data_IF_406124177567
#
_entry.id   IF_406124177567
#
_cell.length_a   1.000
_cell.length_b   1.000
_cell.length_c   1.000
_cell.angle_alpha   90.00
_cell.angle_beta   90.00
_cell.angle_gamma   90.00
#
_symmetry.space_group_name_H-M   'P 1'
#
loop_
_entity.id
_entity.type
_entity.pdbx_description
1 polymer ?
#
# COMPACT_ATOMS: atom_id res chain seq x y z
N UNK A 1 10.14 -54.52 0.20
CA UNK A 1 10.45 -53.40 0.69
C UNK A 1 9.64 -52.00 0.07
N UNK A 2 8.80 -51.71 0.99
CA UNK A 2 7.81 -50.72 0.64
C UNK A 2 7.97 -49.54 0.55
N UNK A 3 9.22 -48.36 -0.16
CA UNK A 3 9.42 -47.00 0.98
C UNK A 3 8.21 -45.93 1.36
N UNK A 4 7.68 -45.87 1.99
CA UNK A 4 7.25 -44.82 2.50
C UNK A 4 6.75 -43.39 2.22
N UNK A 5 6.34 -43.19 1.38
CA UNK A 5 6.16 -41.75 0.85
C UNK A 5 5.56 -40.92 2.07
N UNK A 6 6.29 -40.36 2.43
CA UNK A 6 6.16 -39.77 4.10
C UNK A 6 5.56 -37.83 3.23
N UNK A 7 3.98 -38.01 4.02
CA UNK A 7 3.93 -36.77 3.74
C UNK A 7 3.98 -35.74 3.61
N UNK A 8 4.20 -35.07 2.69
CA UNK A 8 4.55 -33.23 2.57
C UNK A 8 3.26 -32.78 3.14
N UNK A 9 3.32 -31.85 3.86
CA UNK A 9 2.25 -30.99 4.50
C UNK A 9 1.14 -30.45 3.65
N UNK A 10 -0.14 -30.92 3.63
CA UNK A 10 -1.23 -30.19 2.24
C UNK A 10 -1.33 -29.01 2.78
N UNK A 11 -0.47 -27.71 3.29
CA UNK A 11 -1.62 -26.89 3.99
C UNK A 11 -0.86 -25.63 2.77
N UNK A 12 -0.24 -25.47 1.63
CA UNK A 12 0.89 -24.60 1.64
C UNK A 12 0.45 -24.33 -0.15
N UNK A 13 -0.75 -24.95 -0.65
CA UNK A 13 -0.45 -24.91 -2.20
C UNK A 13 -1.66 -23.90 -2.80
N UNK A 14 -1.95 -23.23 -2.27
CA UNK A 14 -3.03 -22.15 -2.52
C UNK A 14 -3.19 -20.70 -1.40
N UNK A 15 -2.56 -20.36 -1.13
CA UNK A 15 -1.88 -19.51 -0.40
C UNK A 15 -1.95 -17.75 -0.92
N UNK A 16 -2.37 -16.83 -1.17
CA UNK A 16 -2.14 -15.88 -2.00
C UNK A 16 -0.43 -15.18 -2.04
N UNK A 17 0.39 -15.05 -3.10
CA UNK A 17 1.46 -14.42 -2.90
C UNK A 17 2.29 -13.93 -1.28
N UNK A 18 1.45 -12.76 -1.50
CA UNK A 18 1.64 -11.32 -0.16
C UNK A 18 1.32 -12.55 0.84
N UNK A 19 0.78 -13.23 1.37
CA UNK A 19 1.17 -14.28 2.65
C UNK A 19 2.08 -15.05 2.74
N UNK A 20 2.11 -16.11 1.39
CA UNK A 20 3.41 -17.31 0.91
C UNK A 20 4.70 -16.14 1.52
N UNK A 21 4.81 -15.09 0.90
CA UNK A 21 6.10 -14.71 0.65
C UNK A 21 6.05 -13.70 1.98
N UNK A 22 5.04 -13.40 2.87
CA UNK A 22 5.23 -12.76 3.77
C UNK A 22 7.02 -12.72 4.50
N UNK A 23 7.68 -12.01 4.91
CA UNK A 23 8.78 -11.78 5.61
C UNK A 23 8.59 -12.55 6.88
N UNK A 24 9.73 -13.10 7.21
CA UNK A 24 9.04 -13.96 8.50
C UNK A 24 10.05 -13.55 9.94
N UNK A 25 11.50 -13.20 9.10
CA UNK A 25 12.72 -12.90 9.87
C UNK A 25 13.10 -11.19 9.53
N UNK A 26 13.62 -10.39 10.36
CA UNK A 26 14.45 -9.50 9.73
C UNK A 26 15.33 -9.70 9.41
N UNK A 27 15.64 -10.44 8.43
CA UNK A 27 17.03 -10.36 7.38
C UNK A 27 16.02 -10.52 6.08
N UNK A 28 14.55 -11.12 6.32
CA UNK A 28 13.85 -11.09 4.64
C UNK A 28 13.20 -9.74 4.79
N UNK A 29 13.46 -8.66 5.55
CA UNK A 29 12.91 -6.87 5.34
C UNK A 29 14.56 -6.62 4.51
N UNK A 30 13.92 -6.15 3.28
CA UNK A 30 14.77 -5.78 2.51
C UNK A 30 14.83 -4.27 2.60
N UNK A 31 13.96 -3.73 3.08
CA UNK A 31 13.46 -2.52 3.14
C UNK A 31 14.28 -1.78 4.44
N UNK A 32 13.96 0.20 4.59
CA UNK A 32 13.82 0.71 5.63
C UNK A 32 15.10 0.29 7.06
N UNK A 33 16.58 0.20 6.24
CA UNK A 33 17.87 -0.64 7.01
C UNK A 33 17.96 0.59 8.63
N UNK A 34 17.71 1.72 8.32
CA UNK A 34 17.91 2.62 9.52
C UNK A 34 16.49 2.52 10.92
N UNK A 35 15.56 2.56 10.10
CA UNK A 35 14.18 2.21 10.93
C UNK A 35 14.26 0.36 11.78
N UNK A 36 14.88 -0.23 11.13
CA UNK A 36 15.41 -1.71 11.31
C UNK A 36 16.42 -1.57 12.47
N UNK A 37 17.87 -0.94 12.00
CA UNK A 37 18.94 -0.74 13.41
C UNK A 37 18.63 -0.26 14.37
N UNK A 38 17.28 1.04 14.49
CA UNK A 38 17.27 1.69 15.33
C UNK A 38 16.38 0.46 16.35
N UNK A 39 15.39 -0.23 15.79
CA UNK A 39 14.24 -0.85 16.81
C UNK A 39 15.44 -1.96 17.36
N UNK A 40 16.28 -2.77 16.49
CA UNK A 40 17.35 -3.38 16.66
C UNK A 40 17.82 -3.25 17.95
N UNK A 41 18.53 -2.00 18.08
CA UNK A 41 19.47 -1.37 18.82
C UNK A 41 18.50 -1.20 20.28
N UNK A 42 16.91 -0.68 20.19
CA UNK A 42 16.18 -0.66 21.41
C UNK A 42 15.76 -2.05 21.86
N UNK A 43 15.97 -2.99 21.10
CA UNK A 43 15.19 -4.56 21.50
C UNK A 43 17.35 -4.82 22.15
N UNK A 44 18.31 -4.89 21.83
CA UNK A 44 19.23 -5.17 22.10
C UNK A 44 19.65 -4.68 23.73
N UNK A 45 19.05 -3.20 23.91
CA UNK A 45 19.28 -2.78 25.41
C UNK A 45 18.46 -2.73 26.37
N UNK A 46 17.25 -3.60 26.21
CA UNK A 46 15.83 -4.08 26.61
C UNK A 46 15.10 -2.62 27.16
N UNK A 47 15.60 -1.54 25.95
CA UNK A 47 14.41 -0.52 25.98
C UNK A 47 13.43 -0.04 24.59
N UNK A 48 12.86 -1.18 24.64
CA UNK A 48 12.14 -0.87 23.64
C UNK A 48 11.04 0.28 23.71
N UNK A 49 10.64 1.22 23.63
CA UNK A 49 9.83 1.86 23.59
C UNK A 49 8.32 1.75 23.04
N UNK A 50 7.13 2.35 23.27
CA UNK A 50 5.91 2.31 22.36
C UNK A 50 6.21 2.86 21.09
N UNK A 51 6.18 2.32 20.41
CA UNK A 51 6.12 1.98 18.62
C UNK A 51 5.02 3.06 17.96
N UNK A 52 5.12 3.66 17.04
CA UNK A 52 4.19 4.35 16.04
C UNK A 52 4.76 4.14 14.24
N UNK A 53 4.37 3.30 13.98
CA UNK A 53 4.72 2.87 12.29
C UNK A 53 3.47 3.55 11.82
N UNK A 54 4.03 4.24 11.12
CA UNK A 54 3.03 4.97 10.15
C UNK A 54 3.72 5.11 8.37
N UNK A 55 2.83 5.28 7.48
CA UNK A 55 3.29 4.91 6.15
C UNK A 55 1.83 4.71 5.24
N UNK A 56 2.07 4.75 4.12
CA UNK A 56 1.69 3.74 2.90
C UNK A 56 1.10 2.29 2.65
N UNK A 57 0.09 2.00 2.56
CA UNK A 57 0.05 0.35 2.88
C UNK A 57 1.84 -0.09 1.86
N UNK A 58 1.62 -1.36 2.18
CA UNK A 58 2.64 -2.52 1.47
C UNK A 58 3.81 -1.81 1.91
N UNK A 59 4.26 -0.96 2.75
CA UNK A 59 5.63 -0.88 2.60
C UNK A 59 6.05 -1.40 4.26
N UNK A 60 5.19 -2.33 4.55
CA UNK A 60 6.24 -3.41 5.70
C UNK A 60 6.30 -3.33 7.20
N UNK A 61 5.54 -2.24 6.99
CA UNK A 61 4.93 -1.90 8.96
C UNK A 61 4.27 -3.05 9.69
N UNK A 62 3.26 -3.79 9.37
CA UNK A 62 2.76 -5.10 9.84
C UNK A 62 4.31 -6.13 10.09
N UNK A 63 4.90 -6.75 8.90
CA UNK A 63 5.81 -7.54 8.65
C UNK A 63 7.05 -6.86 9.79
N UNK A 64 7.21 -5.76 9.69
CA UNK A 64 8.40 -5.70 10.74
C UNK A 64 8.37 -5.78 12.25
N UNK A 65 7.32 -5.45 12.58
CA UNK A 65 7.05 -5.69 13.91
C UNK A 65 6.44 -6.92 14.48
N UNK A 66 6.09 -7.45 13.15
CA UNK A 66 5.93 -9.04 13.48
C UNK A 66 7.13 -9.74 13.72
N UNK A 67 8.19 -9.68 12.94
CA UNK A 67 9.37 -10.34 12.90
C UNK A 67 10.35 -9.81 14.07
N UNK A 68 10.29 -8.52 14.34
CA UNK A 68 10.49 -8.23 15.62
C UNK A 68 10.14 -8.87 17.02
N UNK A 69 8.83 -9.34 16.77
CA UNK A 69 8.09 -9.89 17.86
C UNK A 69 8.69 -11.44 17.51
N UNK A 70 8.91 -11.79 16.74
CA UNK A 70 9.85 -13.47 16.40
C UNK A 70 11.23 -13.55 17.13
N UNK A 71 11.80 -12.30 16.98
CA UNK A 71 13.22 -12.24 18.00
C UNK A 71 12.80 -12.01 19.00
N UNK A 72 11.42 -11.54 19.65
CA UNK A 72 12.10 -10.85 20.64
C UNK A 72 11.28 -12.18 21.55
N UNK A 73 10.20 -12.91 21.39
CA UNK A 73 9.66 -13.99 22.10
C UNK A 73 9.68 -15.26 20.81
N UNK A 74 10.07 -16.68 22.02
CA UNK A 74 10.46 -17.70 21.10
C UNK A 74 8.67 -18.24 20.72
N UNK A 75 8.69 -19.16 19.96
CA UNK A 75 7.30 -19.59 19.38
C UNK A 75 6.60 -19.68 20.04
N UNK A 76 6.93 -20.86 21.20
CA UNK A 76 6.20 -21.77 22.57
C UNK A 76 5.23 -20.18 23.11
N UNK A 77 6.01 -19.11 23.32
CA UNK A 77 5.45 -18.67 23.94
C UNK A 77 5.26 -17.04 23.08
N UNK A 78 5.10 -16.81 21.67
CA UNK A 78 4.55 -16.10 21.50
C UNK A 78 3.02 -15.75 21.59
N UNK A 79 2.42 -16.28 21.40
CA UNK A 79 0.50 -16.54 21.74
C UNK A 79 0.39 -15.76 23.16
N UNK A 80 1.32 -15.99 24.32
CA UNK A 80 1.60 -15.82 25.05
C UNK A 80 1.60 -13.89 25.95
N UNK A 81 2.58 -13.71 24.48
CA UNK A 81 3.60 -12.36 24.92
C UNK A 81 3.05 -11.48 24.04
N UNK A 82 2.54 -11.89 23.09
CA UNK A 82 1.72 -10.83 21.73
C UNK A 82 0.32 -10.87 21.83
N UNK A 83 -0.04 -9.79 21.55
CA UNK A 83 -1.25 -9.71 21.01
C UNK A 83 -1.52 -8.99 19.93
N UNK A 84 -2.07 -9.53 18.71
CA UNK A 84 -2.23 -8.82 17.36
C UNK A 84 -3.47 -8.38 17.46
N UNK A 85 -4.22 -7.53 17.21
CA UNK A 85 -5.14 -7.05 17.11
C UNK A 85 -5.13 -5.76 15.38
N UNK A 86 -6.23 -6.33 14.73
CA UNK A 86 -6.41 -5.26 13.98
C UNK A 86 -7.94 -4.54 14.49
N UNK A 87 -7.53 -2.85 14.47
CA UNK A 87 -8.99 -2.15 15.06
C UNK A 87 -9.35 -1.99 13.86
N UNK A 88 -9.15 -2.46 12.15
CA UNK A 88 -10.22 -2.32 11.63
C UNK A 88 -11.82 -2.91 11.61
N UNK A 89 -11.79 -4.44 12.33
CA UNK A 89 -12.46 -5.26 12.48
C UNK A 89 -13.56 -4.82 13.90
N UNK A 90 -12.86 -4.22 14.53
CA UNK A 90 -13.29 -3.62 15.77
C UNK A 90 -12.97 -2.38 16.21
N UNK A 91 -13.67 -1.54 16.09
CA UNK A 91 -13.54 0.29 15.81
C UNK A 91 -13.70 0.46 17.27
N UNK A 92 -14.52 -0.30 18.30
CA UNK A 92 -15.05 0.56 19.05
C UNK A 92 -14.21 0.58 20.84
N UNK A 93 -14.58 1.66 21.37
CA UNK A 93 -14.03 1.37 22.83
C UNK A 93 -14.25 -0.30 23.31
N UNK A 94 -15.18 -1.32 23.36
CA UNK A 94 -14.74 -2.06 23.76
C UNK A 94 -13.58 -3.29 23.55
N UNK A 95 -12.83 -3.07 22.19
CA UNK A 95 -12.03 -3.75 22.13
C UNK A 95 -10.81 -3.39 22.80
N UNK A 96 -11.03 -2.17 23.56
CA UNK A 96 -9.73 -1.45 24.39
C UNK A 96 -9.85 -1.79 25.84
N UNK A 97 -11.17 -2.06 26.44
CA UNK A 97 -11.47 -2.21 27.57
C UNK A 97 -11.42 -3.55 27.69
N UNK A 98 -11.76 -4.28 26.94
CA UNK A 98 -12.02 -6.13 26.52
C UNK A 98 -10.44 -6.38 26.87
N UNK A 99 -10.50 -7.15 25.38
CA UNK A 99 -9.34 -7.85 25.16
C UNK A 99 -7.80 -6.99 25.16
N UNK A 100 -7.80 -5.84 25.24
CA UNK A 100 -6.12 -5.21 24.89
C UNK A 100 -6.33 -4.84 26.91
N UNK A 101 -6.84 -4.85 27.79
CA UNK A 101 -7.47 -4.33 28.89
C UNK A 101 -6.62 -5.73 29.64
N UNK A 102 -7.32 -6.98 29.36
CA UNK A 102 -7.20 -8.26 30.10
C UNK A 102 -5.80 -8.90 29.89
N UNK A 103 -5.17 -8.31 28.62
CA UNK A 103 -4.02 -9.14 27.99
C UNK A 103 -2.64 -8.05 28.95
N UNK A 104 -2.82 -6.85 28.99
CA UNK A 104 -2.21 -5.81 29.78
C UNK A 104 -1.99 -5.95 31.07
N UNK A 105 -3.39 -6.34 31.98
CA UNK A 105 -3.17 -6.36 33.42
C UNK A 105 -2.93 -7.55 33.78
N UNK A 106 -3.37 -8.95 33.12
CA UNK A 106 -2.42 -10.26 33.12
C UNK A 106 -1.02 -10.24 33.68
N UNK A 107 -0.59 -10.44 34.76
CA UNK A 107 0.93 -11.10 35.07
C UNK A 107 1.87 -12.06 34.49
N UNK A 108 2.76 -12.07 33.62
CA UNK A 108 3.43 -13.44 33.51
C UNK A 108 4.62 -13.53 34.66
N UNK A 109 3.71 -14.44 35.47
CA UNK A 109 4.18 -15.18 36.55
C UNK A 109 5.76 -15.67 36.48
N UNK A 110 5.94 -16.30 35.27
CA UNK A 110 7.26 -17.22 35.00
C UNK A 110 8.10 -16.63 34.17
N UNK A 111 8.15 -15.48 33.32
CA UNK A 111 8.81 -14.93 32.67
C UNK A 111 8.94 -13.38 32.57
N UNK A 112 10.42 -13.43 32.43
CA UNK A 112 11.12 -12.23 32.12
C UNK A 112 10.89 -11.27 30.70
N UNK A 113 10.58 -9.97 30.85
CA UNK A 113 10.41 -9.12 29.91
C UNK A 113 8.48 -8.34 29.62
N UNK A 114 8.80 -7.48 28.87
CA UNK A 114 7.46 -6.97 28.96
C UNK A 114 6.28 -7.90 27.84
N UNK A 115 5.64 -7.80 27.51
CA UNK A 115 4.52 -7.93 26.51
C UNK A 115 4.20 -6.88 25.55
N UNK A 116 3.83 -7.83 24.44
CA UNK A 116 3.81 -7.01 23.51
C UNK A 116 1.91 -6.55 22.72
N UNK A 117 1.71 -5.62 22.15
CA UNK A 117 0.04 -5.59 21.79
C UNK A 117 1.05 -4.71 20.55
N UNK A 118 0.19 -5.13 19.54
CA UNK A 118 0.41 -4.80 18.14
C UNK A 118 -1.24 -4.31 17.44
N UNK A 119 -1.22 -2.82 17.55
CA UNK A 119 -2.40 -2.74 16.81
C UNK A 119 -2.48 -2.20 16.01
N UNK A 120 -2.93 -3.12 14.36
CA UNK A 120 -2.89 -3.07 13.65
C UNK A 120 -4.02 -1.83 13.11
N UNK A 121 -4.13 -0.73 11.25
CA UNK A 121 -5.15 0.26 11.61
C UNK A 121 -5.42 0.82 12.42
N UNK A 122 -4.69 1.49 13.59
CA UNK A 122 -5.05 1.90 14.70
C UNK A 122 -5.54 3.57 13.88
N UNK A 123 -5.51 3.98 13.01
CA UNK A 123 -6.42 4.89 12.49
C UNK A 123 -7.50 4.90 12.29
N UNK A 124 -8.31 3.70 12.30
CA UNK A 124 -9.56 3.07 12.01
C UNK A 124 -10.23 3.23 13.38
N UNK A 125 -9.88 3.59 14.60
CA UNK A 125 -10.36 3.67 15.96
C UNK A 125 -10.73 4.89 16.36
N UNK A 126 -12.30 4.80 16.41
CA UNK A 126 -12.81 6.18 17.07
C UNK A 126 -11.82 7.21 18.65
N UNK A 127 -11.68 8.20 18.41
CA UNK A 127 -11.36 9.41 19.22
C UNK A 127 -11.83 8.31 20.60
N UNK A 128 -12.76 8.10 21.09
CA UNK A 128 -12.81 7.69 22.39
C UNK A 128 -12.18 6.44 22.32
N UNK A 129 -12.32 5.51 21.65
CA UNK A 129 -11.25 4.64 22.19
C UNK A 129 -10.12 4.54 21.74
N UNK A 130 -9.06 5.72 21.31
CA UNK A 130 -7.82 5.94 21.60
C UNK A 130 -7.74 6.70 22.51
N UNK A 131 -8.25 7.59 23.18
CA UNK A 131 -8.68 8.71 24.77
C UNK A 131 -8.40 6.83 25.49
N UNK A 132 -9.05 6.37 25.77
CA UNK A 132 -9.36 4.64 26.42
C UNK A 132 -7.87 4.29 26.35
N UNK A 133 -7.06 3.78 24.81
CA UNK A 133 -6.06 3.29 25.18
C UNK A 133 -4.90 4.23 25.70
N UNK A 134 -5.03 5.32 25.56
CA UNK A 134 -3.59 6.36 26.03
C UNK A 134 -3.85 5.96 27.52
N UNK A 135 -5.04 6.07 28.35
CA UNK A 135 -5.04 5.73 29.53
C UNK A 135 -4.18 4.10 30.18
N UNK A 136 -4.67 3.32 28.91
CA UNK A 136 -4.50 1.78 29.03
C UNK A 136 -2.54 1.87 28.89
N UNK A 137 -2.20 2.22 27.80
CA UNK A 137 -0.41 2.51 27.72
C UNK A 137 0.15 3.06 28.70
N UNK A 138 -0.40 4.34 30.01
CA UNK A 138 -0.11 4.88 30.77
C UNK A 138 0.40 3.81 32.08
N UNK A 139 -1.02 3.48 32.28
CA UNK A 139 -1.40 2.47 33.50
C UNK A 139 -0.16 1.42 33.69
N UNK A 140 0.28 0.46 32.16
CA UNK A 140 0.80 -0.70 32.00
C UNK A 140 1.99 -0.89 31.16
N UNK A 141 3.07 0.50 31.25
CA UNK A 141 3.80 0.71 30.61
C UNK A 141 5.56 0.01 31.13
N UNK A 142 5.04 -0.23 32.55
CA UNK A 142 6.37 -1.07 33.03
C UNK A 142 6.30 -2.11 32.64
N UNK A 143 4.94 -2.82 32.09
CA UNK A 143 5.16 -4.13 31.69
C UNK A 143 4.48 -4.83 30.56
N UNK A 144 4.12 -3.92 29.74
CA UNK A 144 3.46 -3.99 28.10
C UNK A 144 4.13 -3.07 27.45
N UNK A 145 4.73 -3.46 26.07
CA UNK A 145 4.63 -2.32 24.61
C UNK A 145 3.81 -2.62 24.16
N UNK A 146 3.68 -1.19 23.37
CA UNK A 146 2.32 -1.03 22.00
C UNK A 146 2.92 -0.38 21.06
N UNK A 147 2.92 -1.00 19.64
CA UNK A 147 3.18 -0.70 18.37
C UNK A 147 1.71 -0.46 17.85
N UNK A 148 1.40 0.86 17.58
CA UNK A 148 0.61 1.17 16.56
C UNK A 148 0.32 1.40 15.04
N UNK A 149 -0.17 0.97 14.49
CA UNK A 149 0.31 0.46 13.24
C UNK A 149 -0.85 1.07 12.54
N UNK A 150 -0.45 2.50 11.81
CA UNK A 150 -1.41 3.51 10.89
C UNK A 150 -0.81 3.76 9.41
N UNK A 151 -2.17 3.92 8.49
CA UNK A 151 -1.48 4.66 7.57
C UNK A 151 -1.67 6.29 7.52
N UNK A 152 -2.84 6.86 8.56
CA UNK A 152 -2.37 8.23 8.78
C UNK A 152 -1.75 8.71 10.00
N UNK A 153 -0.64 9.58 10.16
CA UNK A 153 -0.35 9.81 11.66
C UNK A 153 -2.08 11.15 12.01
N UNK A 154 -2.26 11.66 11.15
CA UNK A 154 -3.31 12.95 11.17
C UNK A 154 -4.60 12.42 11.78
N UNK A 155 -4.91 11.22 12.14
CA UNK A 155 -6.10 10.36 12.60
C UNK A 155 -5.76 9.71 13.67
N UNK A 156 -4.37 9.76 14.16
CA UNK A 156 -4.09 9.02 15.60
C UNK A 156 -4.30 10.85 16.84
N UNK A 157 -4.46 10.69 17.60
CA UNK A 157 -4.79 11.90 18.67
C UNK A 157 -3.29 12.28 19.18
N UNK A 158 -3.16 13.49 19.35
CA UNK A 158 -1.70 13.78 19.43
C UNK A 158 -0.74 13.32 20.82
N UNK A 159 -2.25 13.17 22.12
CA UNK A 159 -1.45 12.30 23.22
C UNK A 159 -1.25 10.90 23.15
N UNK A 160 -1.35 10.10 22.04
CA UNK A 160 -0.70 8.94 21.68
C UNK A 160 0.36 9.08 20.76
N UNK A 161 0.42 10.20 19.71
CA UNK A 161 1.84 10.05 19.12
C UNK A 161 2.94 10.65 20.29
N UNK A 162 2.51 11.22 21.22
CA UNK A 162 3.47 12.18 22.55
C UNK A 162 4.64 10.21 22.69
N UNK A 163 3.28 9.35 23.69
CA UNK A 163 4.17 8.42 24.11
C UNK A 163 4.77 7.24 23.42
N UNK A 164 4.90 7.58 21.90
CA UNK A 164 5.12 6.64 21.40
C UNK A 164 6.43 6.91 20.11
N UNK A 165 7.73 6.23 19.76
CA UNK A 165 8.80 6.83 19.36
C UNK A 165 8.19 6.22 17.97
N UNK A 166 8.22 7.41 17.07
CA UNK A 166 7.77 7.61 15.40
C UNK A 166 8.27 7.01 14.46
N UNK A 167 8.23 5.85 13.81
CA UNK A 167 8.54 5.59 12.28
C UNK A 167 7.80 6.06 11.42
N UNK A 168 8.54 6.54 10.54
CA UNK A 168 7.93 6.83 9.26
C UNK A 168 8.01 5.98 7.85
N UNK A 169 7.60 4.82 7.48
CA UNK A 169 7.50 4.24 6.31
C UNK A 169 7.04 4.87 4.99
N UNK A 170 8.01 5.04 4.45
CA UNK A 170 7.99 5.03 2.95
C UNK A 170 8.12 4.66 2.06
N UNK A 171 7.18 4.95 1.07
CA UNK A 171 6.89 4.38 -0.15
C UNK A 171 8.42 3.23 -0.39
N UNK A 172 8.55 2.10 -1.17
CA UNK A 172 9.64 1.98 -1.48
C UNK A 172 10.54 1.85 -3.17
N UNK A 173 11.78 2.17 -2.61
CA UNK A 173 12.66 2.28 -3.92
C UNK A 173 12.24 1.34 -5.01
N UNK A 174 12.32 1.12 -6.19
CA UNK A 174 12.62 0.20 -7.07
C UNK A 174 13.57 -0.81 -6.93
N UNK A 175 15.19 -0.12 -6.30
CA UNK A 175 16.53 -1.20 -6.19
C UNK A 175 15.86 -1.92 -4.79
N UNK A 176 15.14 -1.66 -3.67
CA UNK A 176 14.86 -2.49 -2.64
C UNK A 176 13.78 -3.33 -3.15
N UNK A 177 12.74 -3.37 -4.20
CA UNK A 177 11.42 -4.47 -4.53
C UNK A 177 12.09 -4.70 -5.13
N UNK A 178 12.87 -5.05 -6.01
CA UNK A 178 13.23 -6.24 -7.28
C UNK A 178 13.87 -7.34 -7.16
N UNK A 179 14.78 -7.01 -5.91
CA UNK A 179 15.27 -8.39 -5.12
C UNK A 179 14.36 -9.18 -4.63
N UNK A 180 13.35 -9.01 -3.75
CA UNK A 180 12.15 -9.66 -3.18
C UNK A 180 11.52 -10.19 -4.32
N UNK A 181 10.86 -9.47 -5.73
CA UNK A 181 10.42 -9.68 -6.60
C UNK A 181 10.94 -11.15 -7.43
N UNK A 182 12.85 -10.87 -7.92
CA UNK A 182 13.03 -11.83 -8.37
C UNK A 182 13.16 -13.16 -7.81
N UNK A 183 13.27 -13.13 -6.21
CA UNK A 183 12.92 -14.07 -5.14
C UNK A 183 11.64 -15.04 -5.36
N UNK A 184 10.84 -14.32 -5.82
CA UNK A 184 9.35 -14.89 -5.83
C UNK A 184 9.14 -15.39 -7.25
N UNK A 185 9.78 -14.66 -8.51
CA UNK A 185 9.75 -15.57 -9.98
C UNK A 185 10.77 -15.94 -9.42
N UNK A 186 12.03 -16.75 -8.95
CA UNK A 186 12.43 -17.59 -9.25
C UNK A 186 11.75 -19.03 -8.48
N UNK A 187 11.31 -18.30 -7.28
CA UNK A 187 10.38 -20.21 -6.40
C UNK A 187 9.29 -20.16 -7.22
N UNK A 188 8.61 -19.41 -7.58
CA UNK A 188 7.55 -20.07 -8.81
C UNK A 188 7.13 -20.16 -9.82
N UNK A 189 8.97 -20.07 -10.36
CA UNK A 189 9.04 -20.25 -11.90
C UNK A 189 8.25 -19.51 -12.79
N UNK A 190 8.29 -18.08 -12.59
CA UNK A 190 7.70 -16.90 -13.53
C UNK A 190 8.35 -16.84 -14.80
N UNK A 191 7.78 -16.84 -15.92
CA UNK A 191 8.19 -16.26 -17.10
C UNK A 191 7.85 -14.93 -16.97
N UNK A 192 9.21 -13.81 -16.83
CA UNK A 192 9.11 -12.20 -16.49
C UNK A 192 9.78 -11.52 -17.53
N UNK A 193 9.33 -11.05 -18.62
CA UNK A 193 10.63 -10.33 -19.34
C UNK A 193 10.79 -8.69 -18.61
N UNK A 194 12.21 -8.38 -18.77
CA UNK A 194 12.83 -7.40 -17.99
C UNK A 194 11.64 -5.61 -18.59
N UNK A 195 11.25 -5.55 -19.14
CA UNK A 195 10.18 -4.75 -19.46
C UNK A 195 8.69 -4.99 -18.27
N UNK A 196 8.38 -6.25 -18.21
CA UNK A 196 7.22 -6.72 -17.52
C UNK A 196 7.87 -6.44 -16.01
N UNK A 197 8.64 -6.67 -15.43
CA UNK A 197 9.32 -6.03 -14.03
C UNK A 197 9.24 -4.69 -14.37
N UNK A 198 10.01 -3.77 -15.38
CA UNK A 198 9.80 -2.32 -14.97
C UNK A 198 8.29 -2.11 -15.09
N UNK A 199 7.41 -2.52 -15.51
CA UNK A 199 5.83 -2.24 -15.41
C UNK A 199 5.13 -2.11 -14.16
N UNK A 200 5.62 -3.59 -13.66
CA UNK A 200 5.30 -4.14 -12.27
C UNK A 200 5.77 -3.79 -11.30
N UNK A 201 6.85 -2.72 -11.38
CA UNK A 201 7.55 -1.98 -10.33
C UNK A 201 6.64 -0.35 -10.14
N UNK A 202 6.43 -0.01 -11.66
CA UNK A 202 5.82 0.86 -11.78
C UNK A 202 4.55 1.40 -11.18
N UNK A 203 3.78 0.38 -12.09
CA UNK A 203 2.30 0.22 -11.43
C UNK A 203 2.28 0.32 -10.01
N UNK A 204 3.25 -0.68 -9.17
CA UNK A 204 3.42 -1.18 -7.64
C UNK A 204 3.03 0.42 -7.15
N UNK A 205 3.80 1.55 -7.35
CA UNK A 205 4.13 3.20 -6.99
C UNK A 205 5.03 2.14 -5.86
N UNK A 206 6.16 1.51 -5.03
CA UNK A 206 6.51 1.49 -3.90
C UNK A 206 5.69 0.77 -2.93
N UNK A 207 4.56 -0.04 -3.12
CA UNK A 207 3.91 -1.03 -2.25
C UNK A 207 3.94 -2.30 -2.75
N UNK A 208 4.92 -3.04 -1.89
CA UNK A 208 4.84 -4.39 -1.84
C UNK A 208 3.99 -5.52 -2.33
N UNK A 209 3.10 -4.90 -1.48
CA UNK A 209 1.87 -6.04 -1.56
C UNK A 209 1.03 -6.29 -3.19
N UNK A 210 1.24 -4.74 -3.56
CA UNK A 210 0.12 -4.47 -5.22
C UNK A 210 1.68 -5.07 -6.05
N UNK A 211 2.67 -5.10 -5.63
CA UNK A 211 3.16 -5.63 -6.43
C UNK A 211 3.36 -7.00 -6.92
N UNK A 212 3.21 -7.82 -5.72
CA UNK A 212 2.76 -9.52 -5.55
C UNK A 212 1.69 -10.17 -6.28
N UNK A 213 0.58 -9.09 -5.83
CA UNK A 213 -0.71 -9.22 -6.42
C UNK A 213 -0.88 -9.15 -8.04
N UNK A 214 -0.06 -8.38 -8.60
CA UNK A 214 -0.18 -7.92 -9.89
C UNK A 214 0.91 -8.73 -10.08
N UNK A 215 1.91 -9.30 -10.20
CA UNK A 215 2.87 -10.60 -10.52
C UNK A 215 1.95 -11.48 -10.37
N UNK A 216 1.09 -11.78 -9.38
CA UNK A 216 0.40 -13.12 -9.07
C UNK A 216 -0.64 -13.55 -9.97
N UNK A 217 -1.79 -12.06 -10.98
CA UNK A 217 -2.42 -12.56 -10.93
C UNK A 217 -1.94 -12.05 -12.54
N UNK A 218 -1.62 -11.47 -13.44
CA UNK A 218 -0.39 -11.93 -14.63
C UNK A 218 0.05 -12.96 -15.07
N UNK A 219 0.71 -13.76 -14.34
CA UNK A 219 1.14 -14.98 -14.17
C UNK A 219 -0.11 -16.07 -14.38
N UNK A 220 -0.68 -15.95 -13.42
CA UNK A 220 -2.00 -16.71 -13.43
C UNK A 220 -3.06 -16.44 -14.94
N UNK A 221 -3.42 -14.91 -15.51
CA UNK A 221 -4.07 -14.98 -16.41
C UNK A 221 -3.50 -15.29 -17.78
N UNK A 222 -1.91 -14.83 -17.89
CA UNK A 222 -1.51 -14.74 -19.49
C UNK A 222 0.09 -15.99 -19.65
N UNK A 223 0.12 -16.78 -18.49
CA UNK A 223 1.36 -17.49 -18.41
C UNK A 223 2.59 -17.05 -18.49
N UNK A 224 2.84 -15.41 -18.73
CA UNK A 224 3.97 -14.73 -19.27
C UNK A 224 3.45 -13.63 -18.87
N UNK A 225 4.72 -12.90 -18.19
CA UNK A 225 4.72 -11.28 -17.28
C UNK A 225 5.53 -10.57 -18.49
N UNK A 226 4.49 -9.94 -19.26
CA UNK A 226 4.98 -8.32 -20.15
C UNK A 226 4.62 -7.27 -20.00
N UNK A 227 4.88 -6.15 -19.89
CA UNK A 227 4.55 -4.89 -19.57
C UNK A 227 2.65 -4.94 -20.41
N UNK A 228 2.61 -5.30 -21.60
CA UNK A 228 1.34 -5.32 -21.96
C UNK A 228 0.32 -6.03 -21.29
N UNK A 229 0.83 -7.23 -21.10
CA UNK A 229 0.15 -8.04 -19.81
C UNK A 229 -0.18 -7.61 -18.49
N UNK A 230 0.90 -7.05 -17.90
CA UNK A 230 0.65 -6.22 -16.40
C UNK A 230 -0.26 -4.87 -16.86
N UNK A 231 0.24 -4.39 -17.43
CA UNK A 231 -1.20 -3.17 -17.91
C UNK A 231 -2.72 -3.35 -18.20
N UNK A 232 -2.49 -4.48 -19.24
CA UNK A 232 -3.73 -5.07 -19.44
C UNK A 232 -4.58 -5.99 -18.04
N UNK A 233 -4.29 -7.02 -17.57
CA UNK A 233 -4.07 -7.27 -16.30
C UNK A 233 -4.78 -6.59 -14.90
N UNK A 234 -4.16 -5.01 -15.32
CA UNK A 234 -4.41 -3.82 -14.02
C UNK A 234 -5.35 -3.30 -14.02
N UNK A 235 -6.24 -3.49 -15.75
CA UNK A 235 -7.13 -2.17 -16.15
C UNK A 235 -6.14 -0.82 -16.51
N UNK A 236 -5.55 -0.51 -16.25
CA UNK A 236 -4.35 0.63 -16.75
C UNK A 236 -4.05 0.67 -18.18
N UNK A 237 -4.32 1.97 -18.34
CA UNK A 237 -4.40 2.21 -19.68
C UNK A 237 -2.70 1.80 -20.41
N UNK A 238 -2.54 1.68 -22.01
CA UNK A 238 -1.34 1.33 -22.20
C UNK A 238 -0.92 2.97 -23.04
N UNK A 239 0.42 3.09 -22.61
CA UNK A 239 1.20 4.52 -23.41
C UNK A 239 0.76 4.77 -24.90
N UNK A 240 0.58 3.53 -24.82
CA UNK A 240 -0.14 4.18 -26.94
C UNK A 240 -1.84 4.64 -26.75
N UNK A 241 -2.71 4.27 -25.85
CA UNK A 241 -3.90 4.61 -25.38
C UNK A 241 -3.93 5.84 -25.16
N UNK A 242 -2.88 6.37 -24.26
CA UNK A 242 -2.51 7.55 -23.54
C UNK A 242 -2.53 9.05 -24.70
N UNK A 243 -1.49 8.35 -25.53
CA UNK A 243 -0.88 9.09 -26.34
C UNK A 243 -2.21 9.15 -27.15
N UNK A 244 -3.23 7.96 -27.43
CA UNK A 244 -3.83 8.31 -28.63
C UNK A 244 -5.10 9.28 -27.69
N UNK A 245 -5.58 8.95 -26.55
CA UNK A 245 -6.25 9.69 -26.15
C UNK A 245 -5.92 11.26 -26.06
N UNK A 246 -4.75 11.93 -25.77
CA UNK A 246 -4.24 13.06 -26.13
C UNK A 246 -4.24 13.80 -27.31
N UNK A 247 -3.90 12.98 -28.16
CA UNK A 247 -4.26 13.30 -30.00
C UNK A 247 -5.56 13.67 -30.00
N UNK A 248 -6.66 13.01 -29.61
CA UNK A 248 -8.40 12.91 -29.78
C UNK A 248 -8.78 14.52 -29.32
N UNK A 249 -7.97 14.80 -28.27
CA UNK A 249 -8.29 15.71 -27.17
C UNK A 249 -7.94 17.14 -27.63
N UNK A 250 -6.37 16.91 -28.21
CA UNK A 250 -6.16 18.11 -28.63
C UNK A 250 -6.15 18.23 -30.17
N UNK A 251 -6.68 17.05 -30.65
CA UNK A 251 -6.48 17.61 -32.30
C UNK A 251 -7.83 17.39 -33.10
N UNK A 252 -8.83 16.57 -32.75
CA UNK A 252 -10.25 16.26 -32.70
C UNK A 252 -11.40 17.37 -32.27
N UNK A 253 -12.29 17.48 -33.18
CA UNK A 253 -13.48 18.05 -32.40
C UNK A 253 -13.90 17.63 -31.15
N UNK A 254 -15.10 17.88 -30.40
CA UNK A 254 -15.37 17.49 -29.28
C UNK A 254 -15.78 16.44 -29.03
N UNK A 255 -17.14 15.99 -30.49
CA UNK A 255 -18.05 14.56 -30.57
C UNK A 255 -16.73 13.58 -31.02
N UNK A 256 -16.51 14.12 -32.11
CA UNK A 256 -15.16 12.53 -32.45
C UNK A 256 -14.39 12.13 -31.26
N UNK A 257 -13.78 13.52 -30.28
CA UNK A 257 -12.88 12.93 -29.58
C UNK A 257 -13.50 12.13 -28.06
N UNK A 258 -14.87 12.50 -27.85
CA UNK A 258 -15.72 12.11 -26.87
C UNK A 258 -16.03 10.63 -27.59
N UNK A 259 -16.46 10.07 -28.35
CA UNK A 259 -16.75 9.12 -28.77
C UNK A 259 -15.51 8.16 -28.46
N UNK A 260 -14.87 8.27 -29.77
CA UNK A 260 -13.35 7.57 -29.36
C UNK A 260 -12.85 7.29 -28.33
N UNK A 261 -12.91 8.29 -27.02
CA UNK A 261 -12.27 8.18 -25.83
C UNK A 261 -13.27 6.67 -25.17
N UNK A 262 -14.47 7.16 -25.13
CA UNK A 262 -15.74 6.01 -24.96
C UNK A 262 -15.46 5.07 -25.50
N UNK A 263 -15.53 4.67 -26.90
CA UNK A 263 -15.16 3.12 -27.66
C UNK A 263 -14.20 2.62 -26.94
N UNK A 264 -13.26 3.08 -26.17
CA UNK A 264 -11.27 2.72 -26.63
C UNK A 264 -11.73 2.61 -24.77
N UNK A 265 -11.99 3.35 -23.82
CA UNK A 265 -12.65 2.74 -22.49
C UNK A 265 -13.74 2.34 -22.53
N UNK A 266 -14.84 1.35 -23.22
CA UNK A 266 -15.70 0.20 -23.22
C UNK A 266 -14.82 -0.63 -23.77
N UNK A 267 -14.49 -0.69 -24.63
CA UNK A 267 -13.16 -1.62 -25.37
C UNK A 267 -12.30 -2.49 -24.32
N UNK A 268 -11.01 -1.74 -23.46
CA UNK A 268 -10.52 -1.82 -23.07
C UNK A 268 -10.55 -2.03 -21.26
N UNK A 269 -12.06 -1.42 -21.01
CA UNK A 269 -12.61 -1.95 -19.45
C UNK A 269 -11.51 -0.27 -18.26
N UNK A 270 -11.25 0.95 -19.19
CA UNK A 270 -10.55 1.12 -18.64
C UNK A 270 -11.64 2.68 -17.13
N UNK A 271 -10.95 2.88 -16.81
CA UNK A 271 -11.36 3.91 -15.48
C UNK A 271 -11.43 5.46 -16.12
N UNK A 272 -11.78 6.24 -16.19
CA UNK A 272 -11.26 7.44 -16.35
C UNK A 272 -10.61 8.17 -15.21
N UNK A 273 -10.24 7.70 -13.92
CA UNK A 273 -9.35 7.92 -13.10
C UNK A 273 -7.94 7.78 -13.48
N UNK A 274 -7.70 6.41 -13.99
CA UNK A 274 -6.80 5.77 -14.33
C UNK A 274 -6.09 6.75 -15.93
N UNK A 275 -7.04 7.22 -16.94
CA UNK A 275 -6.60 7.98 -17.86
C UNK A 275 -5.92 9.50 -16.61
N UNK A 276 -7.09 9.78 -16.37
CA UNK A 276 -6.77 11.50 -15.49
C UNK A 276 -5.23 11.41 -15.03
N UNK A 277 -5.14 10.23 -14.57
CA UNK A 277 -3.57 10.08 -13.41
C UNK A 277 -2.36 9.90 -14.36
N UNK A 278 -2.67 8.99 -15.81
CA UNK A 278 -1.74 9.14 -16.69
C UNK A 278 -1.23 10.26 -17.70
N UNK A 279 -2.51 11.01 -18.05
CA UNK A 279 -2.69 12.26 -18.50
C UNK A 279 -2.03 13.01 -17.69
N UNK A 280 -2.33 13.27 -16.38
CA UNK A 280 -1.72 14.19 -15.53
C UNK A 280 -0.05 14.36 -15.77
N UNK A 281 0.78 12.85 -15.60
CA UNK A 281 1.70 12.99 -15.87
C UNK A 281 2.51 13.58 -16.91
N UNK A 282 1.50 13.49 -18.32
CA UNK A 282 2.02 13.68 -19.45
C UNK A 282 1.97 15.18 -19.44
N UNK A 283 0.84 15.83 -18.76
CA UNK A 283 0.75 17.50 -19.04
C UNK A 283 2.24 17.80 -18.16
N UNK A 284 2.76 17.68 -16.95
CA UNK A 284 4.27 17.71 -16.68
C UNK A 284 5.22 17.55 -17.73
N UNK A 285 5.32 16.63 -18.33
CA UNK A 285 6.57 16.08 -20.02
C UNK A 285 6.42 17.43 -20.41
N UNK A 286 5.17 17.72 -21.26
CA UNK A 286 4.88 18.95 -22.16
C UNK A 286 5.14 19.88 -21.51
N UNK A 287 5.94 20.77 -22.62
CA UNK A 287 6.64 22.36 -22.61
C UNK A 287 5.04 22.79 -22.83
N UNK A 288 4.39 22.98 -22.32
CA UNK A 288 2.83 23.99 -22.30
C UNK A 288 3.36 25.49 -21.93
N UNK A 289 3.19 26.21 -22.20
CA UNK A 289 2.43 27.55 -21.90
C UNK A 289 2.43 27.55 -20.12
N UNK A 290 2.75 29.07 -19.49
CA UNK A 290 2.42 28.66 -18.09
C UNK A 290 0.58 28.39 -17.91
N UNK A 291 0.45 29.37 -18.38
CA UNK A 291 -1.43 29.77 -18.61
C UNK A 291 -2.15 28.44 -18.55
N UNK A 292 -1.57 28.01 -19.98
CA UNK A 292 -2.67 26.46 -20.40
C UNK A 292 -2.20 25.43 -19.16
N UNK A 293 -0.59 25.23 -18.56
CA UNK A 293 -0.66 24.24 -17.80
C UNK A 293 -0.96 24.50 -16.54
N UNK A 294 -1.28 25.80 -15.87
CA UNK A 294 -1.86 25.92 -14.97
C UNK A 294 -4.07 25.71 -15.00
N UNK A 295 -4.37 26.15 -15.93
CA UNK A 295 -5.45 25.72 -16.38
C UNK A 295 -5.75 24.35 -16.35
N UNK A 296 -4.93 23.88 -17.28
CA UNK A 296 -5.36 22.21 -16.98
C UNK A 296 -5.17 21.58 -16.00
N UNK A 297 -4.46 21.68 -14.85
CA UNK A 297 -4.01 21.38 -13.81
C UNK A 297 -4.74 21.63 -12.74
N UNK A 298 -5.60 22.96 -12.88
CA UNK A 298 -6.77 23.45 -12.29
C UNK A 298 -7.87 22.52 -12.27
N UNK A 299 -8.30 22.17 -13.55
CA UNK A 299 -9.47 21.50 -14.03
C UNK A 299 -9.48 19.60 -13.79
N UNK A 300 -7.98 18.90 -14.19
CA UNK A 300 -7.82 17.95 -13.30
C UNK A 300 -7.95 17.91 -12.29
N UNK A 301 -7.69 18.94 -11.56
CA UNK A 301 -7.82 18.54 -9.74
C UNK A 301 -9.34 18.67 -9.24
N UNK A 302 -10.19 19.45 -9.66
CA UNK A 302 -11.75 19.43 -9.82
C UNK A 302 -12.28 18.20 -10.22
N UNK A 303 -11.84 17.27 -11.36
CA UNK A 303 -11.98 16.33 -12.09
C UNK A 303 -11.92 15.18 -11.36
N UNK A 304 -10.70 15.20 -10.41
CA UNK A 304 -10.14 14.25 -9.79
C UNK A 304 -11.10 14.33 -8.15
N UNK A 305 -10.96 15.24 -7.78
CA UNK A 305 -12.02 15.71 -6.76
C UNK A 305 -13.60 15.08 -6.84
N UNK A 306 -14.08 15.75 -7.73
CA UNK A 306 -15.85 14.78 -8.29
C UNK A 306 -15.87 13.85 -8.42
N UNK A 307 -14.70 12.99 -9.49
CA UNK A 307 -14.42 11.22 -9.52
C UNK A 307 -14.80 11.09 -8.23
N UNK A 308 -13.84 11.34 -6.81
CA UNK A 308 -13.56 10.43 -6.22
C UNK A 308 -14.88 11.06 -4.68
N UNK A 309 -15.92 11.60 -5.59
CA UNK A 309 -17.47 11.74 -4.71
C UNK A 309 -18.24 10.85 -5.29
N UNK A 310 -17.54 10.20 -5.88
CA UNK A 310 -18.87 9.44 -7.07
C UNK A 310 -19.53 9.95 -8.01
N UNK A 311 -19.45 10.92 -8.44
CA UNK A 311 -20.17 11.63 -9.70
C UNK A 311 -20.42 10.96 -11.30
N UNK A 312 -21.07 11.08 -11.56
CA UNK A 312 -21.12 10.75 -13.35
C UNK A 312 -19.93 10.71 -14.01
N UNK A 313 -19.56 9.53 -14.17
CA UNK A 313 -18.11 9.78 -15.31
C UNK A 313 -18.13 10.26 -16.77
N UNK A 314 -19.15 10.27 -17.02
CA UNK A 314 -19.53 10.38 -18.64
C UNK A 314 -19.28 12.34 -18.48
N UNK A 315 -20.03 12.92 -17.22
CA UNK A 315 -19.77 13.96 -17.43
C UNK A 315 -18.71 14.43 -17.24
N UNK A 316 -17.89 13.83 -16.30
CA UNK A 316 -16.26 14.23 -16.10
C UNK A 316 -15.18 13.98 -17.33
N UNK A 317 -15.67 12.73 -17.79
CA UNK A 317 -15.26 12.31 -19.04
C UNK A 317 -15.13 14.12 -20.33
N UNK A 318 -16.43 14.26 -20.50
CA UNK A 318 -16.95 15.34 -21.00
C UNK A 318 -16.15 17.02 -20.54
N UNK A 319 -16.33 16.99 -18.96
CA UNK A 319 -15.17 18.32 -18.68
C UNK A 319 -13.40 17.91 -19.10
N UNK A 320 -12.98 16.82 -19.01
CA UNK A 320 -11.85 16.83 -19.52
C UNK A 320 -11.60 17.11 -20.87
N UNK A 321 -12.21 16.27 -21.61
CA UNK A 321 -12.12 16.39 -22.94
C UNK A 321 -12.02 18.07 -23.51
N UNK A 322 -13.18 18.92 -22.69
CA UNK A 322 -13.71 20.73 -23.07
C UNK A 322 -12.34 21.53 -22.36
N UNK A 323 -11.97 20.58 -21.57
CA UNK A 323 -10.29 21.71 -20.48
C UNK A 323 -9.58 21.55 -21.71
N UNK A 324 -8.99 20.63 -22.18
CA UNK A 324 -8.33 20.58 -23.11
C UNK A 324 -8.56 21.13 -24.76
N UNK A 325 -9.35 21.60 -24.70
CA UNK A 325 -10.02 22.18 -26.23
C UNK A 325 -9.88 23.55 -25.86
N UNK A 326 -10.52 24.04 -24.61
CA UNK A 326 -10.33 25.70 -24.22
C UNK A 326 -8.21 25.76 -23.87
N UNK A 327 -7.84 24.63 -23.85
CA UNK A 327 -6.35 24.74 -23.49
C UNK A 327 -5.70 24.64 -24.99
N UNK A 328 -6.27 24.02 -26.06
CA UNK A 328 -5.56 24.30 -27.69
C UNK A 328 -5.88 25.61 -28.03
N UNK A 329 -7.12 26.26 -27.21
CA UNK A 329 -7.73 27.87 -28.30
C UNK A 329 -7.17 28.93 -27.35
N UNK A 330 -6.31 28.19 -26.08
CA UNK A 330 -5.44 29.63 -25.02
C UNK A 330 -4.23 29.24 -26.04
N UNK A 331 -3.76 28.18 -26.48
CA UNK A 331 -2.14 28.12 -26.88
C UNK A 331 -2.40 28.58 -28.45
N UNK A 332 -3.04 28.87 -29.18
CA UNK A 332 -3.73 29.47 -30.72
C UNK A 332 -3.59 30.63 -29.94
N UNK A 333 -4.32 31.54 -29.32
CA UNK A 333 -4.33 32.83 -28.71
C UNK A 333 -2.99 33.51 -28.31
N UNK A 334 -1.95 32.67 -27.83
CA UNK A 334 -0.87 33.14 -27.02
C UNK A 334 0.24 32.87 -28.19
N UNK A 335 0.03 32.33 -29.48
CA UNK A 335 1.21 31.98 -30.53
C UNK A 335 0.78 33.52 -31.74
#
# INVERSE_FOLDING_TARGET
MVSENKGQPVQSRNLPWVEKYRPQTLDDLISHQDILSTIQRFISEDKLPHLLFYGPPGTGKTSTILACAKQLYKDREFNSMVLELNASDDRGIDIVRGPILSFASTRTIFKKGFKLVILDEADAMTQDAQNALRRVIEKFTENTRFCLICNYLSKIIPALQSRCTRFRFGPLSSDMMIPRLEHVVKEERVDISPDGMKALVTLSNGDMRRSLNILQSTNMAYGKVTEDTVYTCTGHPLRSDIANILDWMLNKDFTSAYKNIMELKTLKGLALHDILTEVHLYVHRVNFPASVRMHLLVKMADIEYRLASGTSEKIQLSSLIAAFQVARDMVVAEA
#
